data_IF_364037468144
#
_entry.id   IF_364037468144
#
_cell.length_a   1.000
_cell.length_b   1.000
_cell.length_c   1.000
_cell.angle_alpha   90.00
_cell.angle_beta   90.00
_cell.angle_gamma   90.00
#
_symmetry.space_group_name_H-M   'P 1'
#
loop_
_entity.id
_entity.type
_entity.pdbx_description
1 polymer ?
#
# COMPACT_ATOMS: atom_id res chain seq x y z
N UNK A 1 27.07 -15.02 -21.53
CA UNK A 1 25.34 -15.02 -21.55
C UNK A 1 25.13 -14.67 -20.08
N UNK A 2 24.78 -13.66 -19.92
CA UNK A 2 25.12 -12.98 -18.12
C UNK A 2 23.83 -13.68 -17.38
N UNK A 3 23.97 -14.52 -16.79
CA UNK A 3 22.88 -14.82 -16.15
C UNK A 3 22.88 -14.03 -15.31
N UNK A 4 21.22 -13.03 -15.34
CA UNK A 4 20.70 -11.95 -14.74
C UNK A 4 20.10 -13.10 -13.45
N UNK A 5 20.90 -13.26 -12.26
CA UNK A 5 20.51 -13.46 -10.95
C UNK A 5 19.43 -11.91 -10.98
N UNK A 6 18.25 -12.12 -10.90
CA UNK A 6 17.51 -10.95 -10.42
C UNK A 6 16.94 -11.74 -8.60
N UNK A 7 17.19 -10.72 -7.92
CA UNK A 7 17.34 -10.87 -6.99
C UNK A 7 15.70 -11.54 -6.14
N UNK A 8 14.89 -11.14 -7.78
CA UNK A 8 13.52 -11.26 -7.34
C UNK A 8 13.00 -11.74 -8.68
N UNK A 9 12.68 -13.28 -8.13
CA UNK A 9 11.43 -14.00 -9.54
C UNK A 9 10.26 -13.42 -9.91
N UNK A 10 10.21 -13.92 -11.12
CA UNK A 10 8.86 -12.84 -11.43
C UNK A 10 7.47 -12.64 -10.68
N UNK A 11 7.59 -13.51 -10.23
CA UNK A 11 6.56 -14.15 -8.97
C UNK A 11 6.17 -12.74 -7.81
N UNK A 12 7.81 -12.90 -7.38
CA UNK A 12 8.18 -11.96 -6.27
C UNK A 12 7.77 -10.26 -7.00
N UNK A 13 8.52 -10.07 -7.94
CA UNK A 13 7.88 -8.78 -8.87
C UNK A 13 6.61 -8.30 -8.83
N UNK A 14 5.34 -9.58 -9.33
CA UNK A 14 4.21 -9.36 -8.89
C UNK A 14 3.50 -9.30 -7.90
N UNK A 15 3.99 -9.64 -6.75
CA UNK A 15 3.35 -9.55 -5.70
C UNK A 15 3.64 -8.16 -4.64
N UNK A 16 4.89 -7.38 -5.22
CA UNK A 16 5.83 -6.20 -4.83
C UNK A 16 4.58 -5.25 -5.78
N UNK A 17 4.36 -5.29 -6.91
CA UNK A 17 3.71 -4.65 -7.69
C UNK A 17 2.49 -4.19 -7.42
N UNK A 18 1.58 -5.71 -7.17
CA UNK A 18 0.62 -5.63 -6.45
C UNK A 18 0.47 -5.00 -4.85
N UNK A 19 1.26 -5.04 -3.99
CA UNK A 19 1.51 -4.09 -2.80
C UNK A 19 1.71 -3.03 -2.42
N UNK A 20 2.72 -2.25 -4.02
CA UNK A 20 2.72 -1.07 -4.39
C UNK A 20 0.99 -0.63 -4.53
N UNK A 21 0.58 -0.88 -5.42
CA UNK A 21 -0.41 -0.86 -6.08
C UNK A 21 -1.75 -0.49 -5.00
N UNK A 22 -1.73 -1.30 -3.75
CA UNK A 22 -2.53 -1.45 -2.53
C UNK A 22 -2.30 -0.15 -1.58
N UNK A 23 -1.01 -0.21 -1.44
CA UNK A 23 -0.08 1.40 -0.74
C UNK A 23 -0.67 2.46 -1.41
N UNK A 24 -0.70 2.67 -2.69
CA UNK A 24 -1.34 4.28 -3.53
C UNK A 24 -2.71 3.90 -3.18
N UNK A 25 -3.59 3.06 -3.33
CA UNK A 25 -4.91 2.80 -3.29
C UNK A 25 -4.89 3.40 -1.88
N UNK A 26 -4.63 2.86 -0.38
CA UNK A 26 -4.36 3.36 0.69
C UNK A 26 -4.45 4.90 1.10
N UNK A 27 -3.59 5.07 0.23
CA UNK A 27 -2.80 6.87 0.48
C UNK A 27 -3.95 7.91 -0.24
N UNK A 28 -4.37 7.01 -1.35
CA UNK A 28 -5.61 8.00 -2.10
C UNK A 28 -7.26 7.80 -1.45
N UNK A 29 -7.33 6.92 -0.23
CA UNK A 29 -8.18 6.66 0.50
C UNK A 29 -8.44 7.48 1.91
N UNK A 30 -6.89 8.49 1.90
CA UNK A 30 -6.50 9.36 2.76
C UNK A 30 -6.88 10.61 2.15
N UNK A 31 -6.91 10.85 0.84
CA UNK A 31 -7.19 12.41 0.38
C UNK A 31 -8.88 12.65 0.42
N UNK A 32 -8.56 13.97 1.13
CA UNK A 32 -10.10 14.37 1.35
C UNK A 32 -9.98 15.80 2.16
N UNK A 33 -11.27 16.46 1.37
CA UNK A 33 -11.12 18.47 2.33
C UNK A 33 -10.80 17.81 3.83
N UNK A 34 -9.92 19.08 4.15
CA UNK A 34 -9.53 18.92 5.05
C UNK A 34 -10.63 20.41 6.04
N UNK A 35 -10.74 20.17 7.29
CA UNK A 35 -11.44 21.22 7.98
C UNK A 35 -10.33 22.81 8.04
N UNK A 36 -11.63 23.29 7.55
CA UNK A 36 -11.36 25.62 7.56
C UNK A 36 -11.27 25.70 8.65
N UNK A 37 -10.95 26.74 9.40
CA UNK A 37 -10.52 27.60 10.35
C UNK A 37 -12.40 28.21 10.79
N UNK A 38 -13.13 27.90 9.70
CA UNK A 38 -14.24 28.29 9.57
C UNK A 38 -15.53 27.70 9.51
N UNK A 39 -15.04 26.16 9.74
CA UNK A 39 -16.20 25.49 9.27
C UNK A 39 -15.59 23.71 9.43
N UNK A 40 -16.51 23.15 10.34
CA UNK A 40 -15.90 22.19 10.99
C UNK A 40 -16.72 20.75 10.24
N UNK A 41 -15.78 20.38 9.15
CA UNK A 41 -16.51 18.99 8.45
C UNK A 41 -16.12 17.60 9.29
N UNK A 42 -16.95 16.99 9.96
CA UNK A 42 -17.33 15.62 10.57
C UNK A 42 -16.54 14.90 9.70
N UNK A 43 -16.20 15.24 8.39
CA UNK A 43 -15.90 13.87 7.35
C UNK A 43 -14.33 13.49 7.70
N UNK A 44 -13.73 14.24 8.31
CA UNK A 44 -12.28 14.27 8.67
C UNK A 44 -12.07 13.41 9.80
N UNK A 45 -13.43 12.97 10.52
CA UNK A 45 -13.85 11.61 11.52
C UNK A 45 -14.28 10.27 10.80
N UNK A 46 -14.18 10.74 9.71
CA UNK A 46 -15.04 9.38 9.05
C UNK A 46 -14.26 8.45 8.58
N UNK A 47 -14.74 7.24 9.66
CA UNK A 47 -14.35 5.92 9.56
C UNK A 47 -13.49 5.44 8.12
N UNK A 48 -13.72 5.96 6.60
CA UNK A 48 -13.16 5.62 6.12
C UNK A 48 -11.26 6.12 6.06
N UNK A 49 -11.15 7.28 6.56
CA UNK A 49 -10.45 7.83 6.41
C UNK A 49 -9.46 7.68 7.66
N UNK A 50 -10.10 7.29 8.79
CA UNK A 50 -9.21 7.16 9.76
C UNK A 50 -9.13 5.94 10.12
N UNK A 51 -9.77 5.33 9.66
CA UNK A 51 -10.07 3.09 10.25
C UNK A 51 -9.50 2.65 9.09
N UNK A 52 -10.29 2.73 7.64
CA UNK A 52 -10.23 2.17 6.56
C UNK A 52 -9.19 2.19 5.78
N UNK A 53 -8.49 3.55 5.17
CA UNK A 53 -7.56 3.71 5.13
C UNK A 53 -5.90 3.61 5.35
N UNK A 54 -5.85 3.94 6.86
CA UNK A 54 -4.71 3.32 7.64
C UNK A 54 -4.44 1.42 7.47
N UNK A 55 -5.89 1.07 7.78
CA UNK A 55 -5.85 -0.85 7.49
C UNK A 55 -5.61 -1.02 6.12
N UNK A 56 -5.87 -0.47 5.15
CA UNK A 56 -5.52 -0.53 3.50
C UNK A 56 -4.02 -0.65 3.39
N UNK A 57 -3.48 0.18 3.83
CA UNK A 57 -2.04 0.91 3.85
C UNK A 57 -1.08 0.10 4.48
N UNK A 58 -1.49 -0.74 6.00
CA UNK A 58 -0.79 -1.71 6.65
C UNK A 58 -0.59 -3.04 5.74
N UNK A 59 -1.99 -3.63 5.23
CA UNK A 59 -1.91 -4.51 4.53
C UNK A 59 -1.11 -4.79 3.29
N UNK A 60 -0.98 -3.44 2.79
CA UNK A 60 -0.34 -3.30 1.71
C UNK A 60 1.25 -3.37 1.93
N UNK A 61 1.77 -2.70 2.69
CA UNK A 61 3.26 -2.71 3.81
C UNK A 61 3.37 -4.08 4.16
N UNK A 62 2.40 -4.53 4.57
CA UNK A 62 2.59 -6.28 4.75
C UNK A 62 3.08 -7.18 3.74
N UNK A 63 2.23 -6.88 2.57
CA UNK A 63 2.23 -7.84 1.64
C UNK A 63 3.43 -7.50 0.62
N UNK A 64 4.27 -6.46 0.80
CA UNK A 64 5.69 -5.70 0.43
C UNK A 64 6.69 -6.57 1.25
N UNK A 65 6.66 -6.54 2.95
CA UNK A 65 7.13 -7.82 3.35
C UNK A 65 7.55 -9.22 3.04
N UNK A 66 6.12 -9.88 2.66
CA UNK A 66 5.92 -10.80 2.08
C UNK A 66 6.40 -10.64 0.77
N UNK A 67 6.16 -9.91 0.02
CA UNK A 67 6.61 -10.02 -1.57
C UNK A 67 8.49 -9.94 -1.61
N UNK A 68 8.63 -9.59 -0.58
CA UNK A 68 10.08 -9.33 -0.25
C UNK A 68 10.96 -10.61 0.31
N UNK A 69 10.72 -10.88 1.75
CA UNK A 69 10.78 -12.26 2.79
C UNK A 69 10.58 -13.21 1.56
N UNK A 70 9.43 -13.67 0.76
CA UNK A 70 9.34 -15.01 -0.33
C UNK A 70 10.59 -15.19 -1.05
N UNK A 71 11.33 -16.23 -0.70
CA UNK A 71 12.50 -16.72 -1.40
C UNK A 71 11.87 -17.16 -2.87
N UNK A 72 12.78 -16.79 -3.62
CA UNK A 72 12.65 -17.15 -5.11
C UNK A 72 12.21 -18.86 -5.24
N UNK A 73 11.54 -19.46 -5.79
CA UNK A 73 11.79 -21.31 -5.67
C UNK A 73 11.87 -21.34 -7.18
N UNK A 74 13.49 -21.60 -6.94
CA UNK A 74 14.55 -21.94 -8.49
C UNK A 74 13.83 -22.07 -9.60
#
# INVERSE_FOLDING_TARGET
>A
MDKKNFAFDKTNFILLAIGMAIVVIGFLLMVGPNSTDTAFEPDIFSVRRTKVAPVVCLFGFVSMIYAVVRKPKD
#
